data_IF_125426697259
#
_entry.id   IF_125426697259
#
_cell.length_a   1.000
_cell.length_b   1.000
_cell.length_c   1.000
_cell.angle_alpha   90.00
_cell.angle_beta   90.00
_cell.angle_gamma   90.00
#
_symmetry.space_group_name_H-M   'P 1'
#
loop_
_entity.id
_entity.type
_entity.pdbx_description
1 polymer ?
#
# COMPACT_ATOMS: atom_id res chain seq x y z
N UNK A 1 -8.69 -12.09 -21.37
CA UNK A 1 -8.13 -12.93 -21.54
C UNK A 1 -6.88 -12.52 -21.20
N UNK A 2 -6.23 -12.20 -19.90
CA UNK A 2 -4.99 -11.19 -20.47
C UNK A 2 -4.01 -12.43 -19.68
N UNK A 3 -2.74 -12.17 -20.23
CA UNK A 3 -1.41 -12.07 -20.42
C UNK A 3 -0.64 -11.72 -19.51
N UNK A 4 -0.55 -12.30 -18.59
CA UNK A 4 0.40 -11.95 -17.27
C UNK A 4 2.06 -12.21 -17.30
N UNK A 5 3.09 -11.37 -17.80
CA UNK A 5 4.10 -11.40 -17.70
C UNK A 5 5.22 -11.46 -16.63
N UNK A 6 5.34 -11.95 -16.04
CA UNK A 6 6.31 -12.18 -15.01
C UNK A 6 7.77 -11.33 -14.82
N UNK A 7 8.70 -11.18 -13.42
CA UNK A 7 9.93 -10.55 -14.42
C UNK A 7 10.87 -11.62 -14.75
N UNK A 8 10.68 -13.13 -14.40
CA UNK A 8 11.60 -14.16 -14.84
C UNK A 8 11.35 -14.31 -16.62
N UNK A 9 10.49 -13.75 -16.97
CA UNK A 9 10.35 -13.97 -18.30
C UNK A 9 8.68 -14.76 -18.79
N UNK A 10 8.58 -15.89 -17.64
CA UNK A 10 7.20 -16.27 -17.19
C UNK A 10 5.77 -15.84 -17.84
N UNK A 11 5.16 -16.41 -18.66
CA UNK A 11 4.21 -16.18 -19.05
C UNK A 11 2.66 -16.73 -18.59
N UNK A 12 1.45 -16.15 -17.95
CA UNK A 12 0.52 -16.79 -17.39
C UNK A 12 -0.99 -16.31 -17.67
N UNK A 13 -1.36 -17.34 -18.44
CA UNK A 13 -2.55 -17.26 -19.19
C UNK A 13 -3.78 -17.34 -18.38
N UNK A 14 -5.13 -15.98 -18.68
CA UNK A 14 -5.77 -16.27 -17.73
C UNK A 14 -7.26 -15.73 -18.39
N UNK A 15 -8.51 -16.55 -18.28
CA UNK A 15 -9.72 -16.54 -18.84
C UNK A 15 -10.36 -15.63 -18.52
N UNK A 16 -10.22 -14.68 -17.48
CA UNK A 16 -10.92 -13.63 -16.83
C UNK A 16 -10.00 -12.69 -16.00
N UNK A 17 -10.23 -10.99 -15.91
CA UNK A 17 -9.48 -9.97 -14.79
C UNK A 17 -9.21 -10.67 -13.52
N UNK A 18 -7.92 -10.54 -13.59
CA UNK A 18 -6.71 -11.53 -12.52
C UNK A 18 -6.25 -10.08 -11.63
N UNK A 19 -6.06 -10.31 -10.30
CA UNK A 19 -5.64 -9.29 -9.29
C UNK A 19 -4.25 -9.68 -9.23
N UNK A 20 -3.39 -8.93 -8.84
CA UNK A 20 -1.80 -9.24 -8.19
C UNK A 20 -1.98 -10.19 -7.37
N UNK A 21 -2.76 -10.32 -6.17
CA UNK A 21 -3.18 -11.22 -5.26
C UNK A 21 -3.73 -12.63 -6.15
N UNK A 22 -4.37 -12.56 -7.07
CA UNK A 22 -4.88 -14.45 -7.37
C UNK A 22 -3.52 -14.76 -8.50
N UNK A 23 -2.91 -13.75 -8.47
CA UNK A 23 -1.30 -14.59 -9.68
C UNK A 23 -0.47 -14.72 -8.56
N UNK A 24 -0.26 -14.03 -7.05
CA UNK A 24 0.32 -14.37 -6.34
C UNK A 24 0.11 -15.89 -6.09
N UNK A 25 -0.70 -16.73 -5.52
CA UNK A 25 -1.82 -17.17 -5.10
C UNK A 25 -1.47 -18.96 -5.98
N UNK A 26 -1.02 -18.08 -6.97
CA UNK A 26 -1.53 -19.28 -8.12
C UNK A 26 -0.02 -19.32 -8.27
N UNK A 27 0.77 -18.59 -7.75
CA UNK A 27 2.78 -18.84 -7.97
C UNK A 27 3.42 -19.89 -6.72
N UNK A 28 2.46 -19.34 -5.62
CA UNK A 28 2.15 -20.35 -4.34
C UNK A 28 2.08 -19.44 -3.33
N UNK A 29 1.26 -20.20 -2.25
CA UNK A 29 0.72 -19.84 -0.49
C UNK A 29 1.91 -18.78 -0.01
N UNK A 30 3.07 -18.99 -0.29
CA UNK A 30 4.26 -18.01 0.07
C UNK A 30 4.43 -17.06 -0.06
N UNK A 31 4.34 -16.88 -1.63
CA UNK A 31 4.35 -15.58 -2.05
C UNK A 31 3.23 -15.02 -1.75
N UNK A 32 1.86 -15.15 -2.12
CA UNK A 32 1.06 -14.74 -1.65
C UNK A 32 0.65 -14.13 0.00
N UNK A 33 1.37 -14.90 1.05
CA UNK A 33 1.15 -14.34 1.95
C UNK A 33 1.67 -13.40 2.01
N UNK A 34 3.06 -13.29 1.26
CA UNK A 34 4.16 -11.72 1.14
C UNK A 34 3.69 -10.62 0.68
N UNK A 35 2.90 -11.26 -0.32
CA UNK A 35 2.29 -9.92 -1.16
C UNK A 35 2.04 -8.48 -0.32
N UNK A 36 2.14 -7.50 -0.38
CA UNK A 36 1.66 -6.16 -0.30
C UNK A 36 1.16 -5.65 -1.16
N UNK A 37 1.54 -5.77 -2.73
CA UNK A 37 0.93 -4.68 -3.72
C UNK A 37 1.36 -5.51 -5.07
N UNK A 38 1.10 -5.24 -6.13
CA UNK A 38 1.54 -5.01 -6.93
C UNK A 38 2.18 -4.15 -8.01
N UNK A 39 2.95 -4.31 -9.00
CA UNK A 39 3.71 -3.50 -9.93
C UNK A 39 3.24 -3.91 -11.51
N UNK A 40 2.06 -3.37 -12.31
CA UNK A 40 1.71 -3.16 -13.54
C UNK A 40 2.10 -2.28 -14.33
N UNK A 41 2.38 -2.89 -15.43
CA UNK A 41 3.41 -2.42 -16.44
C UNK A 41 4.05 -0.84 -15.56
N UNK A 42 4.67 -1.30 -14.79
CA UNK A 42 5.16 0.11 -14.28
C UNK A 42 4.93 0.77 -13.24
N UNK A 43 3.64 0.56 -13.07
CA UNK A 43 2.75 1.21 -12.08
C UNK A 43 2.29 0.86 -10.81
N UNK A 44 2.71 1.23 -9.70
CA UNK A 44 1.95 0.40 -8.30
C UNK A 44 0.25 0.31 -8.04
N UNK A 45 0.04 -0.37 -8.27
CA UNK A 45 -1.11 -1.29 -8.08
C UNK A 45 -1.51 -1.69 -6.89
N UNK A 46 -2.57 -1.45 -5.75
CA UNK A 46 -3.15 -2.68 -4.90
C UNK A 46 -3.28 -4.16 -5.09
N UNK A 47 -3.23 -4.70 -3.97
CA UNK A 47 -2.81 -6.50 -4.06
C UNK A 47 -4.49 -6.92 -5.24
N UNK A 48 -5.17 -6.03 -4.70
CA UNK A 48 -6.54 -6.68 -5.22
C UNK A 48 -7.29 -5.79 -6.73
N UNK A 49 -6.47 -5.02 -6.92
CA UNK A 49 -6.99 -4.18 -8.22
C UNK A 49 -6.54 -5.31 -9.14
N UNK A 50 -7.62 -5.18 -10.40
CA UNK A 50 -8.23 -6.11 -11.01
C UNK A 50 -6.86 -5.82 -12.84
N UNK A 51 -6.54 -6.48 -12.89
CA UNK A 51 -5.76 -6.40 -14.27
C UNK A 51 -6.77 -6.95 -15.34
N UNK A 52 -7.24 -6.35 -16.57
CA UNK A 52 -8.11 -6.52 -17.60
C UNK A 52 -7.52 -7.24 -18.91
N UNK A 53 -6.39 -6.58 -19.18
CA UNK A 53 -5.84 -6.65 -20.31
C UNK A 53 -4.51 -7.43 -19.81
N UNK A 54 -3.54 -7.81 -21.00
CA UNK A 54 -2.02 -7.86 -21.25
C UNK A 54 -0.89 -6.84 -20.48
N UNK A 55 0.02 -7.26 -19.56
CA UNK A 55 0.30 -6.66 -18.45
C UNK A 55 1.88 -7.45 -18.07
N UNK A 56 2.63 -6.72 -17.41
CA UNK A 56 4.09 -6.69 -16.93
C UNK A 56 3.89 -6.83 -15.74
N UNK A 57 3.95 -7.77 -14.82
CA UNK A 57 3.51 -7.64 -13.08
C UNK A 57 4.68 -7.97 -12.36
N UNK A 58 5.05 -7.66 -11.41
CA UNK A 58 6.45 -8.30 -10.25
C UNK A 58 5.14 -7.69 -8.85
N UNK A 59 5.42 -8.68 -8.44
CA UNK A 59 4.72 -8.75 -7.06
C UNK A 59 5.76 -7.96 -6.04
N UNK A 60 4.99 -7.55 -4.97
CA UNK A 60 5.73 -6.00 -4.15
C UNK A 60 5.25 -6.88 -2.58
N UNK A 61 6.52 -6.89 -1.81
CA UNK A 61 6.93 -7.36 -0.83
C UNK A 61 7.20 -6.56 0.19
N UNK A 62 7.50 -7.07 1.58
CA UNK A 62 8.39 -6.44 2.68
C UNK A 62 9.55 -5.90 2.17
N UNK A 63 10.33 -6.75 1.53
CA UNK A 63 11.94 -6.55 0.80
C UNK A 63 11.93 -5.56 0.14
N UNK A 64 10.51 -4.96 -0.68
CA UNK A 64 11.11 -4.11 -1.54
C UNK A 64 10.84 -2.34 -0.89
N UNK A 65 11.28 -1.57 -1.39
CA UNK A 65 11.45 -0.47 -0.53
C UNK A 65 10.15 0.07 -1.02
N UNK A 66 9.53 0.15 -2.09
CA UNK A 66 7.90 0.36 -2.22
C UNK A 66 7.11 -0.11 -1.19
N UNK A 67 7.12 -1.48 -0.69
CA UNK A 67 6.65 -2.51 -0.21
C UNK A 67 6.25 -2.12 1.52
N UNK A 68 8.02 -1.03 1.79
CA UNK A 68 7.98 -0.47 3.44
C UNK A 68 7.63 0.97 3.22
N UNK A 69 7.22 1.84 2.14
CA UNK A 69 6.25 3.01 1.95
C UNK A 69 5.15 2.26 2.17
N UNK A 70 4.32 1.51 1.70
CA UNK A 70 3.12 1.22 1.55
C UNK A 70 2.66 0.40 2.88
N UNK A 71 3.33 -0.03 3.90
CA UNK A 71 3.13 -0.33 4.98
C UNK A 71 3.37 1.20 6.09
N UNK A 72 4.52 1.85 5.52
CA UNK A 72 3.98 2.76 6.67
C UNK A 72 2.95 4.17 6.44
N UNK A 73 2.11 4.01 4.81
CA UNK A 73 1.14 4.71 4.83
C UNK A 73 0.07 4.11 5.60
N UNK A 74 0.26 2.56 5.53
CA UNK A 74 -0.89 1.79 5.97
C UNK A 74 -1.23 2.38 7.92
N UNK A 75 0.01 2.36 8.46
CA UNK A 75 0.44 2.21 9.73
C UNK A 75 -0.59 3.94 9.82
N UNK A 76 -0.13 4.78 9.77
CA UNK A 76 -0.92 6.18 9.22
C UNK A 76 -2.56 6.13 9.25
N UNK A 77 -2.38 5.49 8.55
CA UNK A 77 -4.13 5.10 8.29
C UNK A 77 -4.31 4.35 10.12
N UNK A 78 -4.21 3.00 10.16
CA UNK A 78 -4.58 2.73 11.21
C UNK A 78 -4.19 3.85 12.51
N UNK A 79 -3.26 4.16 12.75
CA UNK A 79 -3.33 5.61 13.72
C UNK A 79 -4.41 6.65 13.75
N UNK A 80 -4.68 7.06 12.38
CA UNK A 80 -6.08 7.77 12.12
C UNK A 80 -7.11 7.19 12.63
N UNK A 81 -7.27 5.65 12.47
CA UNK A 81 -8.33 4.82 12.45
C UNK A 81 -8.39 4.71 14.04
N UNK A 82 -7.17 4.45 15.01
CA UNK A 82 -7.37 4.12 16.43
C UNK A 82 -7.50 5.76 17.55
N UNK A 83 -7.46 6.79 16.64
CA UNK A 83 -7.78 8.44 17.29
C UNK A 83 -8.95 8.53 17.07
N UNK A 84 -9.31 8.35 15.66
CA UNK A 84 -11.17 8.41 15.69
C UNK A 84 -11.93 8.00 16.21
N UNK A 85 -11.48 6.84 17.12
CA UNK A 85 -11.85 5.80 17.98
C UNK A 85 -11.96 6.56 19.40
N UNK A 86 -11.04 6.86 19.90
CA UNK A 86 -10.87 7.77 20.79
C UNK A 86 -10.95 9.03 21.15
N UNK A 87 -11.51 9.96 20.32
CA UNK A 87 -11.25 11.52 20.47
C UNK A 87 -12.15 11.61 18.48
N UNK A 88 -13.47 11.48 18.40
CA UNK A 88 -14.31 10.83 17.12
C UNK A 88 -14.11 12.95 16.63
N UNK A 89 -14.12 13.91 17.35
CA UNK A 89 -14.45 14.62 16.73
C UNK A 89 -13.16 15.38 16.05
N UNK A 90 -11.80 14.48 16.30
CA UNK A 90 -10.78 14.84 15.64
C UNK A 90 -10.37 14.96 14.34
N UNK A 91 -9.70 16.34 13.80
CA UNK A 91 -9.55 16.54 12.16
C UNK A 91 -8.60 15.85 11.93
N UNK A 92 -8.61 14.87 10.60
CA UNK A 92 -7.15 14.12 9.98
C UNK A 92 -7.13 15.10 8.86
N UNK A 93 -5.73 15.52 9.13
CA UNK A 93 -5.24 16.55 8.06
C UNK A 93 -4.05 15.62 7.48
N UNK A 94 -3.09 16.29 6.11
CA UNK A 94 -2.25 15.27 5.67
C UNK A 94 -1.25 16.45 5.37
N UNK A 95 0.20 15.43 6.50
CA UNK A 95 1.21 16.37 6.29
C UNK A 95 2.14 15.96 5.13
N UNK A 96 3.22 17.10 4.06
CA UNK A 96 4.03 16.85 3.11
C UNK A 96 4.76 16.15 3.56
N UNK A 97 5.63 15.46 1.95
CA UNK A 97 6.70 14.14 2.49
C UNK A 97 7.52 15.14 2.54
N UNK A 98 8.68 15.01 3.36
CA UNK A 98 9.87 15.49 3.87
C UNK A 98 10.94 14.56 3.10
N UNK A 99 10.74 13.83 2.71
CA UNK A 99 11.96 12.78 1.87
C UNK A 99 11.31 11.61 1.73
N UNK A 100 11.66 10.88 0.14
CA UNK A 100 11.48 9.89 0.08
C UNK A 100 11.60 8.67 1.00
N UNK A 101 12.50 8.64 1.78
CA UNK A 101 12.54 7.12 3.10
C UNK A 101 11.90 8.04 3.88
N UNK A 102 10.32 9.01 4.24
CA UNK A 102 10.16 9.40 5.67
C UNK A 102 8.77 9.63 5.20
N UNK A 103 8.13 9.08 5.41
CA UNK A 103 6.42 9.60 5.52
C UNK A 103 6.02 10.05 6.44
N UNK A 104 5.58 11.34 6.38
CA UNK A 104 4.93 12.24 7.44
C UNK A 104 3.37 11.91 7.77
N UNK A 105 2.72 11.60 8.96
CA UNK A 105 1.38 11.83 8.48
C UNK A 105 1.00 12.91 10.27
N UNK A 106 -0.04 14.27 9.56
CA UNK A 106 0.36 15.43 10.96
C UNK A 106 -1.30 14.70 11.27
N UNK A 107 -1.88 14.94 12.42
CA UNK A 107 -2.41 15.00 12.71
C UNK A 107 -3.51 16.08 13.68
N UNK A 108 -4.24 16.78 13.22
CA UNK A 108 -4.72 17.81 14.04
C UNK A 108 -5.73 17.58 15.15
N UNK A 109 -5.60 17.48 16.20
CA UNK A 109 -6.76 17.36 17.54
C UNK A 109 -7.36 18.66 18.39
N UNK A 110 -8.69 18.57 18.19
CA UNK A 110 -9.28 19.91 17.96
C UNK A 110 -10.27 19.58 19.49
N UNK A 111 -10.00 19.74 20.90
CA UNK A 111 -10.55 19.33 22.09
C UNK A 111 -11.14 21.05 22.48
N UNK A 112 -12.44 20.96 22.59
CA UNK A 112 -13.29 22.33 22.94
C UNK A 112 -12.87 23.50 22.46
N UNK A 113 -11.77 24.27 22.62
CA UNK A 113 -11.14 24.81 22.30
C UNK A 113 -9.64 25.35 22.28
N UNK A 114 -9.01 23.85 22.13
CA UNK A 114 -7.48 24.42 22.37
C UNK A 114 -7.29 23.36 20.70
N UNK A 115 -6.12 23.69 20.17
CA UNK A 115 -5.80 23.21 18.98
C UNK A 115 -4.54 22.41 19.58
N UNK A 116 -4.80 20.81 19.31
CA UNK A 116 -3.46 20.34 19.80
C UNK A 116 -3.27 19.69 18.10
N UNK A 117 -1.35 19.99 17.57
CA UNK A 117 -1.01 19.32 16.51
C UNK A 117 0.27 17.91 17.29
N UNK A 118 -0.04 16.70 16.26
CA UNK A 118 0.21 15.89 16.62
C UNK A 118 0.57 15.15 15.11
N UNK A 119 2.35 15.41 15.07
CA UNK A 119 2.83 14.64 13.86
C UNK A 119 3.44 13.59 14.41
N UNK A 120 2.78 12.20 13.38
CA UNK A 120 3.59 11.25 13.06
C UNK A 120 4.50 11.29 12.39
N UNK A 121 6.08 10.79 12.49
CA UNK A 121 7.75 11.05 11.89
C UNK A 121 7.41 9.23 11.46
N UNK A 122 7.04 8.51 10.08
CA UNK A 122 7.77 7.52 10.04
C UNK A 122 8.91 7.13 9.15
N UNK A 123 9.97 7.20 9.85
CA UNK A 123 11.38 6.97 9.37
C UNK A 123 12.02 5.54 8.69
N UNK A 124 12.55 5.49 8.11
CA UNK A 124 13.91 4.49 7.43
C UNK A 124 14.79 4.54 8.23
N UNK A 125 15.45 3.53 9.23
CA UNK A 125 16.57 3.50 9.92
C UNK A 125 17.36 2.64 8.86
#
# INVERSE_FOLDING_TARGET
>A
MPVITLPDGSQRHYDHPVSPMDVALDIGPGLAKATIAGRVNGELVDACDLIENDATLAIITAKDEEGLEIIRHSCAHLLGHAIKQLWPHTKMAIGPVVDKSTTVFTMTLILSTTVFTMTLILTAR
#
